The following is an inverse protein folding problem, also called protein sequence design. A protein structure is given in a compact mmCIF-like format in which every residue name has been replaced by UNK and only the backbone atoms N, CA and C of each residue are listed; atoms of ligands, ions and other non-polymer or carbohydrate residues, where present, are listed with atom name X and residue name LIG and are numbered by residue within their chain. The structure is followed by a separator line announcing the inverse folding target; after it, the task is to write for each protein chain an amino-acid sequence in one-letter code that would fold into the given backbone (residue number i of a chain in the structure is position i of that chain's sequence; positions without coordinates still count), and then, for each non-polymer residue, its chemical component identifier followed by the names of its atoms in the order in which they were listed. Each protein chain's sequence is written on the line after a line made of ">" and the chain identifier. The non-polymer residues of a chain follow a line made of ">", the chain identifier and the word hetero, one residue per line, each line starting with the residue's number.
data_IF_791085703532
#
_entry.id   IF_791085703532
#
_cell.length_a   1.000
_cell.length_b   1.000
_cell.length_c   1.000
_cell.angle_alpha   90.00
_cell.angle_beta   90.00
_cell.angle_gamma   90.00
#
_symmetry.space_group_name_H-M   'P 1'
#
loop_
_entity.id
_entity.type
_entity.pdbx_description
1 polymer ?
#
# COMPACT_ATOMS: atom_id res chain seq x y z
N UNK A 1 6.36 12.36 -18.58
CA UNK A 1 6.65 11.62 -17.79
C UNK A 1 6.79 11.28 -16.33
N UNK A 2 6.89 13.01 -15.92
CA UNK A 2 6.53 13.09 -14.09
C UNK A 2 5.72 12.53 -13.34
N UNK A 3 4.53 12.53 -14.36
CA UNK A 3 3.37 11.70 -13.37
C UNK A 3 3.37 10.57 -13.71
N UNK A 4 3.99 10.03 -14.74
CA UNK A 4 4.05 8.42 -14.66
C UNK A 4 5.20 7.73 -13.91
N UNK A 5 5.79 8.63 -13.45
CA UNK A 5 7.07 7.92 -12.47
C UNK A 5 6.98 8.21 -10.80
N UNK A 6 5.76 9.40 -10.87
CA UNK A 6 4.98 9.68 -9.44
C UNK A 6 3.99 7.82 -9.12
N UNK A 7 3.55 7.72 -9.57
CA UNK A 7 2.71 6.62 -9.89
C UNK A 7 3.43 5.45 -9.91
N UNK A 8 4.28 5.11 -10.02
CA UNK A 8 5.05 3.81 -10.26
C UNK A 8 5.80 4.07 -8.61
N UNK A 9 6.25 5.19 -8.41
CA UNK A 9 7.12 5.43 -7.06
C UNK A 9 5.81 4.99 -5.38
N UNK A 10 4.25 5.64 -5.84
CA UNK A 10 3.18 5.31 -5.20
C UNK A 10 2.69 3.69 -5.49
N UNK A 11 2.73 3.06 -5.94
CA UNK A 11 2.85 1.84 -6.38
C UNK A 11 3.63 0.66 -5.34
N UNK A 12 4.90 1.31 -5.77
CA UNK A 12 6.15 0.49 -5.19
C UNK A 12 5.92 0.57 -3.56
N UNK A 13 5.46 1.97 -3.23
CA UNK A 13 5.37 1.96 -1.76
C UNK A 13 4.07 1.29 -0.79
N UNK A 14 3.42 1.11 -1.99
CA UNK A 14 1.98 0.25 -1.60
C UNK A 14 2.48 -1.22 -1.79
N UNK A 15 2.79 -1.79 -2.31
CA UNK A 15 3.48 -3.49 -2.65
C UNK A 15 4.29 -3.71 -0.82
N UNK A 16 5.26 -2.34 -0.84
CA UNK A 16 6.32 -2.19 0.33
C UNK A 16 5.62 -2.11 1.56
N UNK A 17 4.37 -1.65 2.10
CA UNK A 17 3.82 -1.51 3.05
C UNK A 17 3.03 -3.18 3.12
N UNK A 18 2.50 -4.11 2.12
CA UNK A 18 1.75 -4.95 2.64
C UNK A 18 3.33 -5.91 2.69
N UNK A 19 4.16 -5.89 1.83
CA UNK A 19 5.36 -7.23 2.43
C UNK A 19 5.65 -6.81 3.33
N UNK A 20 5.62 -5.53 4.46
CA UNK A 20 6.02 -5.05 5.88
C UNK A 20 4.93 -5.56 6.44
N UNK A 21 4.02 -5.73 6.34
CA UNK A 21 2.61 -6.58 6.77
C UNK A 21 2.67 -8.02 6.90
N UNK A 22 3.15 -8.77 6.14
CA UNK A 22 3.53 -10.04 6.08
C UNK A 22 4.89 -10.40 7.38
N UNK A 23 5.80 -9.50 7.26
CA UNK A 23 6.46 -9.74 8.17
C UNK A 23 6.65 -9.16 9.01
N UNK A 24 5.14 -8.38 9.71
CA UNK A 24 5.15 -8.27 11.00
C UNK A 24 4.27 -9.23 11.29
N UNK A 25 3.40 -9.72 10.50
CA UNK A 25 2.32 -10.92 10.91
C UNK A 25 3.33 -12.53 11.24
N UNK A 26 4.13 -12.86 10.45
CA UNK A 26 5.20 -13.75 10.29
C UNK A 26 6.29 -13.73 12.00
N UNK A 27 6.64 -12.20 12.49
CA UNK A 27 7.73 -11.98 13.29
C UNK A 27 7.31 -13.02 14.90
N UNK A 28 8.45 -13.75 15.37
CA UNK A 28 7.94 -14.21 16.12
C UNK A 28 8.31 -13.69 17.79
N UNK A 29 8.65 -12.63 17.41
CA UNK A 29 9.51 -11.37 18.34
C UNK A 29 8.72 -10.44 19.18
N UNK A 30 8.73 -10.64 20.30
CA UNK A 30 7.43 -9.66 20.55
C UNK A 30 5.80 -10.23 21.29
N UNK A 31 5.28 -9.50 21.72
CA UNK A 31 3.64 -9.33 21.85
C UNK A 31 3.02 -10.02 20.82
N UNK A 32 2.10 -10.87 20.25
CA UNK A 32 1.57 -11.66 19.40
C UNK A 32 0.70 -10.58 19.10
N UNK A 33 -0.37 -10.12 20.08
CA UNK A 33 -1.31 -9.61 19.54
C UNK A 33 -1.04 -7.77 19.10
N UNK A 34 0.31 -7.17 19.47
CA UNK A 34 0.68 -6.69 19.05
C UNK A 34 0.93 -6.54 17.58
N UNK A 35 1.89 -7.85 17.35
CA UNK A 35 2.52 -7.91 16.08
C UNK A 35 1.25 -8.56 14.91
N UNK A 36 0.33 -8.38 15.59
CA UNK A 36 -0.83 -9.03 14.73
C UNK A 36 -1.45 -7.66 14.16
N UNK A 37 -1.74 -6.59 15.03
CA UNK A 37 -2.00 -5.02 14.91
C UNK A 37 -1.75 -4.64 14.01
N UNK A 38 0.09 -4.52 14.31
CA UNK A 38 0.83 -3.63 12.93
C UNK A 38 0.77 -4.36 12.16
N UNK A 39 0.67 -5.37 11.85
CA UNK A 39 0.38 -6.65 10.46
C UNK A 39 -0.62 -6.00 9.68
N UNK A 40 -1.94 -6.05 10.14
CA UNK A 40 -2.82 -5.13 9.79
C UNK A 40 -2.81 -3.51 9.79
N UNK A 41 -2.26 -2.72 10.77
CA UNK A 41 -2.23 -1.62 10.19
C UNK A 41 -1.53 -1.15 8.91
N UNK A 42 -0.13 -1.74 8.62
CA UNK A 42 0.51 -2.12 7.03
C UNK A 42 -0.09 -2.25 6.15
N UNK A 43 -1.04 -3.46 6.39
CA UNK A 43 -1.60 -3.76 5.33
C UNK A 43 -2.70 -3.38 4.96
N UNK A 44 -3.19 -2.63 5.82
CA UNK A 44 -4.35 -1.18 5.21
C UNK A 44 -3.94 -0.06 4.90
N UNK A 45 -3.00 0.45 5.20
CA UNK A 45 -2.11 1.09 4.45
C UNK A 45 -1.75 0.95 3.25
N UNK A 46 -0.97 -0.36 2.44
CA UNK A 46 -0.71 -0.85 1.48
C UNK A 46 -2.07 -0.64 0.54
N UNK A 47 -3.23 -1.34 1.17
CA UNK A 47 -3.99 -1.54 -0.07
C UNK A 47 -4.74 -0.22 -0.10
N UNK A 48 -4.71 0.78 1.21
CA UNK A 48 -5.38 2.28 0.49
C UNK A 48 -4.41 2.82 -0.49
N UNK A 49 -3.45 2.59 -0.17
CA UNK A 49 -2.25 3.15 -1.25
C UNK A 49 -2.46 3.11 -2.90
N UNK A 50 -3.01 1.41 -2.62
CA UNK A 50 -3.62 0.90 -4.41
C UNK A 50 -4.82 1.40 -4.59
N UNK A 51 -5.85 1.92 -3.75
CA UNK A 51 -6.78 2.26 -4.12
C UNK A 51 -6.64 3.73 -4.67
N UNK A 52 -6.17 4.51 -3.79
CA UNK A 52 -6.05 5.67 -4.09
C UNK A 52 -5.91 5.65 -5.70
N UNK A 53 -4.86 5.29 -5.78
CA UNK A 53 -3.67 4.90 -7.13
C UNK A 53 -4.90 4.59 -8.23
N UNK A 54 -5.33 3.34 -8.04
CA UNK A 54 -6.68 3.63 -8.88
C UNK A 54 -7.51 4.28 -8.76
N UNK A 55 -8.07 4.98 -8.11
CA UNK A 55 -8.73 6.17 -8.56
C UNK A 55 -8.50 7.25 -9.13
N UNK A 56 -7.25 7.54 -8.93
CA UNK A 56 -6.27 8.92 -9.04
C UNK A 56 -6.22 7.91 -11.20
N UNK A 57 -5.81 7.05 -11.52
CA UNK A 57 -5.87 6.81 -12.82
C UNK A 57 -7.24 6.95 -13.16
N UNK A 58 -8.36 6.19 -12.43
CA UNK A 58 -9.96 6.05 -12.95
C UNK A 58 -10.17 7.79 -13.70
N UNK A 59 -9.79 8.92 -13.04
CA UNK A 59 -10.26 10.21 -12.72
C UNK A 59 -10.00 10.78 -14.14
N UNK A 60 -8.17 10.22 -14.37
CA UNK A 60 -7.27 11.18 -15.17
C UNK A 60 -7.71 10.30 -16.51
N UNK A 61 -8.64 8.91 -16.49
CA UNK A 61 -9.13 8.76 -18.01
C UNK A 61 -10.71 9.14 -18.31
N UNK A 62 -10.95 9.55 -17.38
CA UNK A 62 -12.94 10.26 -17.81
C UNK A 62 -12.02 11.31 -17.88
N UNK A 63 -11.09 12.46 -17.55
CA UNK A 63 -11.30 13.63 -17.85
C UNK A 63 -10.48 14.05 -19.84
N UNK A 64 -10.13 12.36 -20.02
CA UNK A 64 -9.27 12.65 -21.20
C UNK A 64 -10.46 12.07 -22.71
N UNK A 65 -11.29 11.65 -22.17
CA UNK A 65 -12.67 11.71 -23.35
C UNK A 65 -13.44 12.54 -22.80
#
# INVERSE_FOLDING_TARGET
>A
MKKKIANFIAFIIGIYFIIRSFFWYNRSQGDPSQNNFFAIVYFCIGIVAIIIQLVVNYRKKKKKQ
#
